data_IF_127553291760
#
_entry.id   IF_127553291760
#
_cell.length_a   1.000
_cell.length_b   1.000
_cell.length_c   1.000
_cell.angle_alpha   90.00
_cell.angle_beta   90.00
_cell.angle_gamma   90.00
#
_symmetry.space_group_name_H-M   'P 1'
#
loop_
_entity.id
_entity.type
_entity.pdbx_description
1 polymer ?
#
# COMPACT_ATOMS: atom_id res chain seq x y z
N UNK A 1 -43.59 -9.68 6.84
CA UNK A 1 -42.15 -8.97 6.18
C UNK A 1 -42.41 -7.45 6.55
N UNK A 2 -42.23 -7.27 7.73
CA UNK A 2 -41.83 -5.63 8.36
C UNK A 2 -40.81 -4.80 7.38
N UNK A 3 -41.02 -3.51 7.24
CA UNK A 3 -40.37 -2.48 6.54
C UNK A 3 -39.86 -2.48 7.02
N UNK A 4 -38.22 -2.34 6.72
CA UNK A 4 -36.90 -2.10 6.76
C UNK A 4 -36.83 -0.66 7.47
N UNK A 5 -36.43 0.12 8.59
CA UNK A 5 -36.97 1.31 9.16
C UNK A 5 -35.64 2.28 8.35
N UNK A 6 -36.17 3.67 8.04
CA UNK A 6 -35.26 4.45 7.40
C UNK A 6 -33.40 4.21 8.09
N UNK A 7 -33.17 4.53 9.03
CA UNK A 7 -32.09 4.11 9.34
C UNK A 7 -31.29 2.66 9.01
N UNK A 8 -31.79 1.89 9.38
CA UNK A 8 -31.84 -0.03 8.61
C UNK A 8 -31.14 0.25 7.22
N UNK A 9 -31.74 0.76 6.25
CA UNK A 9 -31.66 1.19 4.98
C UNK A 9 -30.20 1.81 4.93
N UNK A 10 -30.07 2.94 5.34
CA UNK A 10 -29.05 4.03 5.83
C UNK A 10 -27.64 2.76 6.17
N UNK A 11 -27.76 2.17 7.03
CA UNK A 11 -26.56 1.39 7.41
C UNK A 11 -26.50 0.24 6.22
N UNK A 12 -27.32 -0.62 5.38
CA UNK A 12 -27.04 -1.49 4.98
C UNK A 12 -26.25 -0.92 3.15
N UNK A 13 -26.92 0.65 3.05
CA UNK A 13 -26.05 1.42 2.36
C UNK A 13 -24.93 1.49 2.32
N UNK A 14 -24.62 2.27 3.53
CA UNK A 14 -23.13 2.37 3.44
C UNK A 14 -22.23 1.02 3.99
N UNK A 15 -22.99 0.00 4.77
CA UNK A 15 -22.25 -1.54 4.43
C UNK A 15 -22.10 -1.93 2.77
N UNK A 16 -22.75 -2.00 1.71
CA UNK A 16 -23.22 -1.97 1.11
C UNK A 16 -21.92 -1.21 -0.36
N UNK A 17 -21.90 0.14 0.35
CA UNK A 17 -20.71 1.30 -0.05
C UNK A 17 -19.40 0.89 0.26
N UNK A 18 -19.43 0.16 1.95
CA UNK A 18 -17.64 0.15 2.29
C UNK A 18 -17.36 -1.70 1.52
N UNK A 19 -18.35 -2.39 1.21
CA UNK A 19 -18.16 -3.76 0.02
C UNK A 19 -17.70 -3.46 -1.05
N UNK A 20 -18.38 -2.36 -1.51
CA UNK A 20 -17.98 -1.99 -3.48
C UNK A 20 -16.94 -1.14 -3.14
N UNK A 21 -16.05 -0.82 -2.30
CA UNK A 21 -14.87 -0.07 -2.11
C UNK A 21 -14.27 -0.54 -2.16
N UNK A 22 -13.83 -1.95 -1.24
CA UNK A 22 -13.14 -2.89 -0.82
C UNK A 22 -12.77 -3.61 -2.23
N UNK A 23 -13.71 -4.40 -2.37
CA UNK A 23 -13.85 -5.11 -3.83
C UNK A 23 -13.57 -4.03 -5.26
N UNK A 24 -13.68 -2.95 -5.20
CA UNK A 24 -12.64 -1.55 -6.25
C UNK A 24 -11.42 -2.01 -5.80
N UNK A 25 -10.85 -1.65 -4.51
CA UNK A 25 -9.60 -1.30 -4.12
C UNK A 25 -9.09 -3.10 -4.65
N UNK A 26 -9.48 -3.95 -4.14
CA UNK A 26 -9.02 -5.42 -4.14
C UNK A 26 -9.14 -5.60 -5.70
N UNK A 27 -10.10 -5.10 -6.81
CA UNK A 27 -9.67 -5.26 -8.12
C UNK A 27 -8.38 -4.11 -8.76
N UNK A 28 -8.18 -3.02 -8.11
CA UNK A 28 -7.16 -2.18 -8.24
C UNK A 28 -5.56 -2.71 -7.59
N UNK A 29 -5.52 -3.89 -7.28
CA UNK A 29 -4.33 -4.55 -7.27
C UNK A 29 -4.08 -5.41 -8.22
N UNK A 30 -2.99 -4.70 -9.41
CA UNK A 30 -3.15 -5.64 -10.04
C UNK A 30 -1.72 -6.67 -9.83
N UNK A 31 -1.55 -6.66 -8.73
CA UNK A 31 -0.15 -8.04 -7.87
C UNK A 31 0.14 -7.52 -6.67
N UNK A 32 0.41 -8.45 -5.82
CA UNK A 32 0.28 -8.54 -4.76
C UNK A 32 2.00 -9.19 -4.26
N UNK A 33 2.70 -8.63 -3.62
CA UNK A 33 4.15 -8.75 -3.38
C UNK A 33 4.28 -9.37 -1.62
N UNK A 34 4.90 -10.42 -1.40
CA UNK A 34 5.24 -11.03 -0.21
C UNK A 34 6.59 -10.96 -0.10
N UNK A 35 6.94 -10.37 1.13
CA UNK A 35 8.30 -10.78 1.41
C UNK A 35 9.23 -10.68 2.51
N UNK A 36 9.74 -11.53 3.13
CA UNK A 36 10.36 -12.24 4.12
C UNK A 36 11.37 -11.87 3.84
N UNK A 37 11.92 -10.53 5.43
CA UNK A 37 13.47 -9.87 5.05
C UNK A 37 13.95 -10.56 6.54
N UNK A 38 15.46 -10.72 5.92
CA UNK A 38 16.26 -10.93 6.82
C UNK A 38 16.63 -9.74 7.77
N UNK A 39 17.07 -10.16 9.03
CA UNK A 39 17.38 -8.88 10.36
C UNK A 39 18.02 -8.00 9.83
N UNK A 40 19.07 -8.12 9.05
CA UNK A 40 19.89 -6.89 8.77
C UNK A 40 18.98 -5.71 7.75
N UNK A 41 18.32 -6.44 6.43
CA UNK A 41 17.88 -6.00 5.71
C UNK A 41 16.12 -5.21 6.19
N UNK A 42 15.45 -5.62 7.26
CA UNK A 42 14.58 -5.00 8.79
C UNK A 42 14.96 -3.55 8.81
N UNK A 43 16.19 -3.86 9.28
CA UNK A 43 17.00 -2.94 9.83
C UNK A 43 17.03 -1.75 9.69
N UNK A 44 17.66 -1.87 8.10
CA UNK A 44 17.45 -0.90 6.82
C UNK A 44 16.30 -0.05 6.49
N UNK A 45 15.46 -1.00 6.19
CA UNK A 45 13.70 -0.60 5.93
C UNK A 45 13.40 0.40 7.22
N UNK A 46 13.53 -0.13 8.71
CA UNK A 46 13.28 0.65 9.89
C UNK A 46 14.28 1.91 9.85
N UNK A 47 15.50 1.78 9.52
CA UNK A 47 15.86 3.32 9.94
C UNK A 47 15.83 4.56 8.56
N UNK A 48 15.41 3.72 7.39
CA UNK A 48 14.74 4.22 6.19
C UNK A 48 13.66 4.78 6.53
N UNK A 49 12.62 4.26 7.12
CA UNK A 49 11.06 4.56 7.66
C UNK A 49 11.21 6.04 8.39
N UNK A 50 12.23 5.67 9.55
CA UNK A 50 12.82 7.07 10.63
C UNK A 50 13.26 8.16 9.54
N UNK A 51 14.05 7.95 9.19
CA UNK A 51 14.58 9.32 8.05
C UNK A 51 13.59 9.81 7.26
N UNK A 52 12.32 9.20 6.81
CA UNK A 52 11.49 9.91 5.89
C UNK A 52 10.40 10.85 6.82
N UNK A 53 10.01 9.73 8.13
CA UNK A 53 8.68 10.23 8.99
C UNK A 53 7.54 9.56 8.41
N UNK A 54 7.57 7.93 8.00
CA UNK A 54 6.46 6.88 6.92
C UNK A 54 6.76 6.35 8.72
N UNK A 55 5.61 5.82 8.96
CA UNK A 55 5.50 4.77 9.83
C UNK A 55 4.63 3.06 9.27
N UNK A 56 4.19 3.42 7.80
CA UNK A 56 4.04 2.29 7.51
C UNK A 56 4.49 1.71 6.38
N UNK A 57 5.80 0.59 6.61
CA UNK A 57 6.43 0.00 5.62
C UNK A 57 6.09 -0.11 3.98
N UNK A 58 5.17 -0.38 3.83
CA UNK A 58 4.07 -0.28 2.72
C UNK A 58 3.78 0.79 2.13
N UNK A 59 4.03 2.24 2.81
CA UNK A 59 3.59 3.49 2.55
C UNK A 59 5.17 4.16 1.34
N UNK A 60 6.07 3.22 2.25
CA UNK A 60 7.88 3.54 1.89
C UNK A 60 8.00 3.02 0.60
N UNK A 61 7.55 1.81 0.52
CA UNK A 61 8.29 0.92 -0.23
C UNK A 61 6.89 1.37 -1.78
N UNK A 62 5.60 1.83 -1.75
CA UNK A 62 5.10 2.31 -2.57
C UNK A 62 5.64 3.59 -3.28
N UNK A 63 5.99 4.47 -2.22
CA UNK A 63 7.02 5.73 -2.66
C UNK A 63 8.23 5.76 -3.20
N UNK A 64 9.15 4.73 -2.89
CA UNK A 64 10.20 3.75 -3.33
C UNK A 64 10.09 3.02 -4.89
N UNK A 65 9.27 2.96 -5.26
CA UNK A 65 8.79 2.01 -6.18
C UNK A 65 8.40 3.43 -7.44
N UNK A 66 7.62 4.24 -7.16
CA UNK A 66 6.92 5.65 -7.68
C UNK A 66 8.23 6.64 -7.76
N UNK A 67 9.05 6.50 -7.19
CA UNK A 67 10.46 7.13 -7.29
C UNK A 67 11.32 6.47 -8.37
N UNK A 68 11.72 5.51 -7.36
CA UNK A 68 12.49 4.69 -8.55
C UNK A 68 12.29 4.61 -10.38
N UNK A 69 10.69 4.83 -10.53
CA UNK A 69 10.21 4.82 -11.80
C UNK A 69 10.58 6.41 -12.59
N UNK A 70 10.85 6.94 -12.02
CA UNK A 70 11.17 8.53 -12.34
C UNK A 70 12.48 8.72 -12.48
N UNK A 71 13.32 8.00 -11.91
CA UNK A 71 14.89 7.92 -12.55
C UNK A 71 15.32 7.58 -14.19
N UNK A 72 16.38 8.14 -14.36
CA UNK A 72 16.80 7.48 -16.09
C UNK A 72 17.17 6.11 -15.81
N UNK A 73 17.33 5.81 -16.77
CA UNK A 73 17.74 4.45 -16.50
C UNK A 73 18.97 4.07 -16.00
N UNK A 74 20.39 5.29 -16.64
CA UNK A 74 21.40 5.12 -16.12
C UNK A 74 21.65 5.41 -13.87
N UNK A 75 20.57 5.97 -13.80
CA UNK A 75 20.87 6.70 -12.36
C UNK A 75 20.09 5.14 -11.71
N UNK A 76 18.71 4.54 -12.26
CA UNK A 76 18.40 3.36 -11.71
C UNK A 76 19.66 2.23 -11.75
N UNK A 77 19.81 2.64 -12.93
CA UNK A 77 20.83 1.12 -12.68
C UNK A 77 21.81 1.74 -11.73
N UNK A 78 22.50 2.76 -11.26
CA UNK A 78 23.30 3.05 -9.98
C UNK A 78 22.79 2.91 -9.08
N UNK A 79 21.51 3.44 -8.77
CA UNK A 79 21.00 2.81 -7.74
C UNK A 79 20.76 1.23 -6.96
N UNK A 80 20.72 0.65 -7.88
CA UNK A 80 20.10 -0.81 -7.84
C UNK A 80 21.68 -1.74 -7.43
N UNK A 81 23.03 -0.93 -7.91
CA UNK A 81 24.42 -1.28 -7.52
C UNK A 81 24.59 -1.70 -6.44
N UNK A 82 24.39 -0.26 -5.35
CA UNK A 82 24.26 0.30 -4.37
C UNK A 82 24.64 -1.47 -3.53
N UNK A 83 25.93 -1.47 -2.51
CA UNK A 83 25.94 -2.54 -1.71
C UNK A 83 25.30 -2.37 -0.14
#
# INVERSE_FOLDING_TARGET
MTAKTAAERKREERERKKLKEEERLARLLSRRIELDLFHATDAKLVHSMERTDIEEPQDLITRLIHGADRLSDEALAELIRLP
#
